data_IF_575817293404
#
_entry.id   IF_575817293404
#
_cell.length_a   1.000
_cell.length_b   1.000
_cell.length_c   1.000
_cell.angle_alpha   90.00
_cell.angle_beta   90.00
_cell.angle_gamma   90.00
#
_symmetry.space_group_name_H-M   'P 1'
#
loop_
_entity.id
_entity.type
_entity.pdbx_description
1 polymer ?
#
# COMPACT_ATOMS: atom_id res chain seq x y z
N UNK A 1 -74.96 -20.03 8.36
CA UNK A 1 -74.06 -21.24 8.53
C UNK A 1 -72.57 -21.01 7.73
N UNK A 2 -71.63 -19.97 8.56
CA UNK A 2 -70.61 -19.66 8.02
C UNK A 2 -69.60 -20.29 8.97
N UNK A 3 -68.71 -21.18 7.99
CA UNK A 3 -67.54 -22.37 8.71
C UNK A 3 -66.50 -21.15 8.39
N UNK A 4 -65.61 -21.07 9.74
CA UNK A 4 -64.53 -20.56 9.82
C UNK A 4 -63.68 -21.76 9.84
N UNK A 5 -62.65 -21.16 8.54
CA UNK A 5 -61.51 -22.19 8.18
C UNK A 5 -60.01 -21.06 8.58
N UNK A 6 -59.78 -21.48 9.88
CA UNK A 6 -58.25 -20.88 10.26
C UNK A 6 -57.34 -21.64 9.61
N UNK A 7 -56.68 -20.75 8.16
CA UNK A 7 -55.70 -21.18 7.55
C UNK A 7 -54.62 -21.82 9.05
N UNK A 8 -53.70 -22.00 9.64
CA UNK A 8 -52.94 -22.27 10.02
C UNK A 8 -51.55 -22.41 9.29
N UNK A 9 -50.85 -20.98 9.24
CA UNK A 9 -49.79 -20.75 8.51
C UNK A 9 -48.28 -21.23 9.41
N UNK A 10 -47.91 -22.68 8.65
CA UNK A 10 -46.69 -22.99 9.18
C UNK A 10 -45.71 -21.96 9.59
N UNK A 11 -45.03 -21.88 10.47
CA UNK A 11 -43.92 -21.09 10.72
C UNK A 11 -42.66 -21.89 10.18
N UNK A 12 -42.86 -23.14 9.74
CA UNK A 12 -41.56 -24.07 9.37
C UNK A 12 -40.69 -23.80 7.91
N UNK A 13 -41.09 -23.18 7.08
CA UNK A 13 -40.16 -23.19 6.00
C UNK A 13 -38.93 -22.01 6.14
N UNK A 14 -38.34 -21.60 7.18
CA UNK A 14 -36.93 -20.39 7.32
C UNK A 14 -36.36 -21.25 7.69
N UNK A 15 -36.60 -22.34 8.53
CA UNK A 15 -35.13 -23.52 9.20
C UNK A 15 -34.48 -24.44 8.09
N UNK A 16 -35.33 -24.63 6.69
CA UNK A 16 -34.28 -25.74 6.11
C UNK A 16 -33.56 -24.95 5.01
N UNK A 17 -33.76 -24.09 4.60
CA UNK A 17 -32.43 -23.64 3.55
C UNK A 17 -31.25 -23.03 3.90
N UNK A 18 -31.22 -23.34 5.35
CA UNK A 18 -29.57 -23.68 5.70
C UNK A 18 -28.44 -24.60 5.92
N UNK A 19 -29.23 -26.07 5.77
CA UNK A 19 -28.94 -26.99 5.50
C UNK A 19 -28.12 -27.62 4.16
N UNK A 20 -28.21 -26.51 3.71
CA UNK A 20 -27.25 -26.96 1.90
C UNK A 20 -26.05 -27.02 1.95
N UNK A 21 -25.65 -25.59 2.87
CA UNK A 21 -24.46 -25.12 2.45
C UNK A 21 -23.21 -25.45 3.91
N UNK A 22 -23.27 -25.89 4.63
CA UNK A 22 -22.76 -26.37 5.76
C UNK A 22 -21.81 -27.76 5.10
N UNK A 23 -20.63 -27.41 4.81
CA UNK A 23 -19.17 -28.10 4.78
C UNK A 23 -19.06 -29.17 5.79
N UNK A 24 -18.75 -30.28 5.78
CA UNK A 24 -18.30 -31.27 6.98
C UNK A 24 -17.36 -30.47 7.49
N UNK A 25 -17.72 -30.54 9.31
CA UNK A 25 -16.38 -30.26 10.03
C UNK A 25 -15.18 -30.50 9.79
N UNK A 26 -14.90 -31.74 9.61
CA UNK A 26 -13.83 -32.91 8.88
C UNK A 26 -13.04 -31.94 7.58
N UNK A 27 -14.05 -31.50 7.09
CA UNK A 27 -13.13 -30.93 5.33
C UNK A 27 -12.63 -29.65 6.28
N UNK A 28 -13.40 -28.37 6.55
CA UNK A 28 -13.07 -27.43 7.38
C UNK A 28 -11.96 -26.98 7.94
N UNK A 29 -11.86 -28.37 8.96
CA UNK A 29 -11.13 -28.47 9.84
C UNK A 29 -9.87 -28.87 8.99
N UNK A 30 -9.65 -30.00 8.09
CA UNK A 30 -8.67 -29.96 7.12
C UNK A 30 -8.08 -28.87 5.92
N UNK A 31 -8.81 -28.15 5.59
CA UNK A 31 -8.46 -27.02 4.56
C UNK A 31 -7.97 -26.05 5.73
N UNK A 32 -8.20 -25.68 7.41
CA UNK A 32 -7.63 -24.74 7.96
C UNK A 32 -6.26 -25.52 8.45
N UNK A 33 -6.17 -26.10 8.40
CA UNK A 33 -4.95 -27.07 8.55
C UNK A 33 -3.71 -27.23 7.86
N UNK A 34 -4.08 -27.25 6.64
CA UNK A 34 -3.61 -27.17 5.48
C UNK A 34 -3.17 -25.77 5.23
N UNK A 35 -3.99 -24.94 5.07
CA UNK A 35 -3.24 -23.70 4.74
C UNK A 35 -2.86 -23.26 5.83
N UNK A 36 -2.46 -23.07 7.21
CA UNK A 36 -2.04 -23.09 8.12
C UNK A 36 -0.93 -23.29 8.18
N UNK A 37 -0.14 -25.17 8.05
CA UNK A 37 0.73 -25.69 7.73
C UNK A 37 1.37 -24.76 6.48
N UNK A 38 0.73 -24.82 5.42
CA UNK A 38 1.18 -24.01 4.68
C UNK A 38 1.69 -22.76 4.65
N UNK A 39 1.48 -21.44 5.33
CA UNK A 39 1.78 -20.53 6.10
C UNK A 39 2.59 -20.41 7.11
N UNK A 40 3.05 -21.62 7.78
CA UNK A 40 4.11 -21.83 8.99
C UNK A 40 5.13 -22.34 7.90
N UNK A 41 4.96 -23.11 7.46
CA UNK A 41 6.46 -23.99 6.23
C UNK A 41 6.76 -22.82 5.59
N UNK A 42 5.87 -22.26 4.63
CA UNK A 42 6.97 -21.17 3.47
C UNK A 42 6.74 -19.62 3.58
N UNK A 43 6.03 -19.21 4.95
CA UNK A 43 6.59 -17.88 5.45
C UNK A 43 7.03 -17.95 6.79
N UNK A 44 6.58 -18.48 8.10
CA UNK A 44 6.80 -18.07 9.05
C UNK A 44 8.21 -18.70 9.27
N UNK A 45 8.97 -19.71 8.67
CA UNK A 45 9.86 -20.46 9.03
C UNK A 45 11.19 -19.87 8.65
N UNK A 46 11.10 -19.40 7.06
CA UNK A 46 12.12 -18.87 6.39
C UNK A 46 12.50 -17.42 6.80
N UNK A 47 11.15 -16.66 7.81
CA UNK A 47 11.16 -15.44 8.50
C UNK A 47 12.33 -15.74 9.68
N UNK A 48 12.07 -16.64 10.53
CA UNK A 48 12.33 -17.10 11.36
C UNK A 48 13.95 -17.82 11.66
N UNK A 49 14.21 -18.17 9.87
CA UNK A 49 15.72 -18.25 9.86
C UNK A 49 16.39 -17.13 9.29
N UNK A 50 15.99 -15.90 8.74
CA UNK A 50 16.81 -14.77 8.45
C UNK A 50 16.58 -14.06 9.90
N UNK A 51 15.95 -14.19 11.09
CA UNK A 51 16.46 -13.64 12.38
C UNK A 51 17.40 -14.41 13.17
N UNK A 52 17.08 -15.76 13.11
CA UNK A 52 18.19 -17.17 13.90
C UNK A 52 19.93 -16.70 13.21
N UNK A 53 19.96 -16.41 11.84
CA UNK A 53 20.86 -16.40 11.02
C UNK A 53 21.74 -14.79 11.09
N UNK A 54 20.78 -13.89 11.28
CA UNK A 54 21.02 -12.63 12.00
C UNK A 54 21.71 -12.31 12.85
N UNK A 55 21.21 -13.43 14.08
CA UNK A 55 21.66 -13.31 15.59
C UNK A 55 23.10 -14.54 15.43
N UNK A 56 23.67 -15.34 14.53
CA UNK A 56 24.18 -16.29 14.85
C UNK A 56 25.64 -15.96 15.70
N UNK A 57 25.94 -14.95 14.90
CA UNK A 57 27.46 -14.13 15.40
C UNK A 57 27.31 -13.40 16.90
N UNK A 58 25.41 -13.15 17.36
CA UNK A 58 25.66 -12.80 18.38
C UNK A 58 25.29 -11.07 18.07
N UNK A 59 24.17 -10.89 19.34
CA UNK A 59 23.99 -9.35 19.26
C UNK A 59 24.99 -8.59 18.90
N UNK A 60 26.71 -8.45 19.85
CA UNK A 60 27.10 -7.68 19.61
C UNK A 60 27.68 -7.49 17.74
N UNK A 61 27.67 -8.78 16.90
CA UNK A 61 28.11 -8.59 15.69
C UNK A 61 27.09 -7.99 15.02
N UNK A 62 25.47 -8.66 15.53
CA UNK A 62 24.45 -7.86 14.64
C UNK A 62 24.63 -6.17 14.91
N UNK A 63 24.30 -5.83 15.40
CA UNK A 63 24.41 -4.38 16.14
C UNK A 63 26.08 -3.63 15.24
N UNK A 64 27.15 -4.38 15.12
CA UNK A 64 27.94 -3.71 14.37
C UNK A 64 27.50 -3.54 13.19
N UNK A 65 27.47 -5.15 12.47
CA UNK A 65 26.86 -4.94 11.29
C UNK A 65 25.79 -4.03 10.63
N UNK A 66 24.89 -3.56 11.14
CA UNK A 66 23.96 -2.36 11.09
C UNK A 66 24.25 -1.13 11.45
N UNK A 67 25.62 -0.80 12.11
CA UNK A 67 26.13 0.48 11.97
C UNK A 67 27.49 0.31 11.11
N UNK A 68 27.75 -0.34 10.38
CA UNK A 68 28.54 -0.32 9.60
C UNK A 68 28.37 0.69 8.61
N UNK A 69 29.18 2.17 8.31
CA UNK A 69 29.39 2.88 7.47
C UNK A 69 27.84 2.86 6.04
N UNK A 70 28.60 1.58 5.31
CA UNK A 70 27.90 1.16 4.22
C UNK A 70 26.35 0.61 4.14
N UNK A 71 26.36 -0.53 5.05
CA UNK A 71 25.06 -0.63 5.79
C UNK A 71 23.98 0.68 6.33
N UNK A 72 24.99 1.52 6.90
CA UNK A 72 24.26 2.87 7.64
C UNK A 72 23.42 3.90 6.04
N UNK A 73 24.56 3.55 5.49
CA UNK A 73 24.04 4.87 4.14
C UNK A 73 22.80 4.01 3.59
N UNK A 74 22.67 2.42 3.21
CA UNK A 74 22.20 1.57 2.56
C UNK A 74 20.64 2.09 3.29
N UNK A 75 20.39 1.75 4.37
CA UNK A 75 19.35 2.08 5.21
C UNK A 75 18.49 3.70 5.40
N UNK A 76 19.81 4.53 5.18
CA UNK A 76 19.31 5.93 4.80
C UNK A 76 18.80 6.15 3.76
N UNK A 77 19.39 5.59 3.20
CA UNK A 77 18.92 6.29 1.21
C UNK A 77 17.91 4.96 1.06
N UNK A 78 17.33 3.73 1.41
CA UNK A 78 16.05 2.80 1.71
C UNK A 78 15.40 4.14 2.20
N UNK A 79 15.39 5.09 3.39
CA UNK A 79 14.62 5.83 4.21
C UNK A 79 13.77 6.58 3.35
N UNK A 80 15.19 7.50 2.78
CA UNK A 80 14.75 8.45 1.95
C UNK A 80 14.10 8.57 0.82
N UNK A 81 14.51 7.29 -0.21
CA UNK A 81 13.59 7.14 -1.19
C UNK A 81 12.51 6.71 -0.78
N UNK A 82 12.15 6.07 -0.41
CA UNK A 82 10.52 5.64 0.51
C UNK A 82 10.13 7.27 0.99
N UNK A 83 10.55 7.94 1.54
CA UNK A 83 10.00 8.67 1.94
C UNK A 83 9.75 10.10 0.96
N UNK A 84 10.86 9.86 -0.43
CA UNK A 84 10.41 10.82 -1.33
C UNK A 84 8.80 10.08 -2.15
N UNK A 85 9.42 8.83 -2.84
CA UNK A 85 8.41 8.54 -3.58
C UNK A 85 7.23 8.01 -3.25
N UNK A 86 7.14 7.77 -1.81
CA UNK A 86 5.54 7.57 -1.14
C UNK A 86 4.78 8.43 -1.47
N UNK A 87 4.79 10.00 -1.00
CA UNK A 87 4.12 11.12 -0.96
C UNK A 87 3.95 11.42 -2.24
N UNK A 88 4.82 11.03 -3.50
CA UNK A 88 4.66 11.46 -4.70
C UNK A 88 3.36 10.85 -5.09
N UNK A 89 3.84 9.78 -4.87
CA UNK A 89 2.65 8.54 -5.44
C UNK A 89 1.24 8.61 -5.14
N UNK A 90 1.35 9.06 -3.47
CA UNK A 90 -0.19 9.67 -3.02
C UNK A 90 -0.64 10.47 -3.22
N UNK A 91 0.07 11.55 -3.60
CA UNK A 91 -0.44 13.11 -4.65
C UNK A 91 -0.83 12.20 -6.29
N UNK A 92 -0.10 11.64 -6.87
CA UNK A 92 -0.63 10.90 -8.36
C UNK A 92 -1.76 10.22 -7.99
N UNK A 93 -1.86 8.94 -7.37
CA UNK A 93 -2.58 7.93 -6.93
C UNK A 93 -4.19 8.21 -6.48
N UNK A 94 -3.97 9.43 -5.86
CA UNK A 94 -5.23 10.49 -5.40
C UNK A 94 -5.75 11.17 -6.41
N UNK A 95 -4.85 11.89 -7.47
CA UNK A 95 -5.56 12.52 -8.18
C UNK A 95 -6.14 11.50 -9.38
N UNK A 96 -5.64 10.88 -9.75
CA UNK A 96 -6.01 9.45 -10.50
C UNK A 96 -7.41 8.15 -10.23
N UNK A 97 -7.13 8.20 -8.83
CA UNK A 97 -8.70 7.69 -8.15
C UNK A 97 -9.61 9.07 -8.67
N UNK A 98 -9.56 9.75 -8.04
CA UNK A 98 -10.53 11.10 -7.95
C UNK A 98 -11.38 11.35 -9.46
N UNK A 99 -10.06 11.59 -10.59
CA UNK A 99 -10.18 11.46 -12.00
C UNK A 99 -11.13 10.27 -12.35
N UNK A 100 -10.96 9.02 -11.81
CA UNK A 100 -11.33 7.61 -12.58
C UNK A 100 -13.04 7.37 -11.81
N UNK A 101 -13.01 7.43 -10.14
CA UNK A 101 -14.02 7.43 -9.49
C UNK A 101 -15.24 8.44 -9.80
N UNK A 102 -14.85 9.78 -9.92
CA UNK A 102 -15.61 10.56 -10.51
C UNK A 102 -16.46 11.50 -11.79
N UNK A 103 -15.27 11.06 -12.53
CA UNK A 103 -15.58 11.75 -13.76
C UNK A 103 -15.82 10.69 -14.69
N UNK A 104 -16.52 10.77 -15.61
CA UNK A 104 -16.92 10.23 -16.94
C UNK A 104 -16.08 10.78 -18.53
N UNK A 105 -14.97 10.59 -18.72
CA UNK A 105 -13.85 10.79 -20.02
C UNK A 105 -13.57 9.90 -21.01
N UNK A 106 -13.40 10.63 -21.83
CA UNK A 106 -12.42 9.50 -22.95
C UNK A 106 -11.23 9.47 -22.74
N UNK A 107 -10.78 8.38 -22.84
CA UNK A 107 -9.86 7.83 -22.30
C UNK A 107 -9.70 7.05 -21.12
N UNK A 108 -10.54 6.69 -19.96
CA UNK A 108 -11.24 6.26 -18.61
C UNK A 108 -10.23 4.87 -18.71
N UNK A 109 -10.56 3.97 -19.49
CA UNK A 109 -10.25 2.64 -19.79
C UNK A 109 -8.28 2.89 -19.90
N UNK A 110 -8.26 3.83 -21.00
CA UNK A 110 -6.62 4.00 -21.06
C UNK A 110 -5.81 4.14 -20.20
N UNK A 111 -6.23 5.17 -19.16
CA UNK A 111 -5.82 5.73 -17.82
C UNK A 111 -5.66 4.47 -16.93
N UNK A 112 -6.77 3.58 -17.08
CA UNK A 112 -6.91 2.32 -15.93
C UNK A 112 -5.58 1.47 -16.42
N UNK A 113 -5.73 1.18 -17.90
CA UNK A 113 -4.78 0.34 -18.14
C UNK A 113 -3.18 0.70 -17.83
N UNK A 114 -2.78 1.84 -18.14
CA UNK A 114 -2.00 3.14 -17.87
C UNK A 114 -1.43 2.87 -16.28
N UNK A 115 -2.22 2.76 -15.32
CA UNK A 115 -1.73 2.22 -14.01
C UNK A 115 -1.51 1.07 -13.81
N UNK A 116 -2.40 -0.05 -14.48
CA UNK A 116 -2.10 -1.00 -14.22
C UNK A 116 -0.57 -1.67 -14.86
N UNK A 117 0.08 -1.08 -15.89
CA UNK A 117 1.31 -0.84 -16.73
C UNK A 117 2.27 -1.51 -16.08
N UNK A 118 2.78 -1.18 -14.84
CA UNK A 118 3.80 -1.40 -13.75
C UNK A 118 3.39 -3.00 -13.02
N UNK A 119 2.10 -3.41 -12.86
CA UNK A 119 2.01 -4.96 -12.55
C UNK A 119 2.61 -6.25 -13.75
N UNK A 120 2.56 -5.67 -15.39
CA UNK A 120 2.30 -6.28 -16.29
C UNK A 120 3.89 -6.20 -16.43
N UNK A 121 4.42 -5.08 -16.33
CA UNK A 121 6.14 -5.31 -16.72
C UNK A 121 6.89 -5.67 -15.29
N UNK A 122 7.94 -6.39 -15.69
CA UNK A 122 9.27 -6.86 -14.94
C UNK A 122 9.67 -5.71 -14.49
N UNK A 123 10.02 -5.75 -13.21
CA UNK A 123 10.69 -4.70 -12.46
C UNK A 123 12.04 -3.89 -13.16
N UNK A 124 13.21 -5.25 -13.26
CA UNK A 124 13.75 -5.58 -13.98
C UNK A 124 13.91 -4.62 -15.13
N UNK A 125 13.11 -5.14 -16.24
CA UNK A 125 12.97 -4.12 -17.62
C UNK A 125 11.92 -2.70 -17.16
N UNK A 126 11.63 -2.73 -16.34
CA UNK A 126 11.30 -1.15 -16.44
C UNK A 126 12.48 -0.40 -15.41
N UNK A 127 13.11 -0.93 -14.82
CA UNK A 127 14.83 -0.23 -14.53
C UNK A 127 15.86 0.20 -16.10
N UNK A 128 15.35 -1.06 -16.95
CA UNK A 128 16.21 -0.97 -17.89
C UNK A 128 15.64 0.31 -19.01
N UNK A 129 14.21 0.06 -19.05
CA UNK A 129 13.58 1.16 -19.70
C UNK A 129 14.08 2.75 -18.97
N UNK A 130 14.53 3.05 -18.08
CA UNK A 130 14.75 3.88 -17.13
C UNK A 130 16.23 4.79 -17.87
N UNK A 131 17.24 3.32 -18.07
CA UNK A 131 18.23 3.57 -18.11
C UNK A 131 18.30 3.94 -19.61
N UNK A 132 17.62 3.48 -20.74
CA UNK A 132 17.26 3.64 -22.05
C UNK A 132 16.80 5.54 -22.36
N UNK A 133 16.25 5.72 -21.37
CA UNK A 133 15.73 7.26 -21.20
C UNK A 133 16.46 8.16 -20.60
N UNK A 134 17.03 7.68 -19.60
CA UNK A 134 18.01 8.84 -19.02
C UNK A 134 19.37 8.73 -18.79
N UNK A 135 19.65 7.54 -19.38
CA UNK A 135 21.21 7.49 -19.66
C UNK A 135 21.40 8.45 -20.65
N UNK A 136 23.11 8.37 -20.23
CA UNK A 136 23.89 9.31 -21.35
C UNK A 136 23.70 9.52 -22.82
N UNK A 137 23.24 8.21 -23.36
CA UNK A 137 23.29 7.99 -24.84
C UNK A 137 21.44 8.07 -25.12
N UNK A 138 20.80 8.22 -24.02
CA UNK A 138 19.40 8.29 -23.69
C UNK A 138 18.78 9.49 -24.41
N UNK A 139 17.47 9.47 -25.01
CA UNK A 139 16.52 10.52 -25.05
C UNK A 139 16.56 11.46 -24.25
N UNK A 140 16.26 11.91 -23.12
CA UNK A 140 16.40 12.74 -21.70
C UNK A 140 17.82 12.71 -21.59
N UNK A 141 18.58 11.76 -21.60
CA UNK A 141 19.95 12.37 -21.01
C UNK A 141 21.42 13.04 -21.81
N UNK A 142 20.91 13.15 -23.47
CA UNK A 142 21.54 14.32 -23.67
C UNK A 142 20.75 15.77 -23.80
N UNK A 143 19.24 15.94 -23.58
CA UNK A 143 18.90 17.18 -23.38
C UNK A 143 18.86 17.30 -21.94
N UNK A 144 19.30 16.27 -20.73
CA UNK A 144 19.29 17.38 -19.75
C UNK A 144 21.06 17.40 -19.04
N UNK A 145 22.06 17.22 -20.06
CA UNK A 145 23.07 17.48 -20.18
C UNK A 145 22.91 19.01 -21.07
N UNK A 146 22.74 18.75 -22.10
CA UNK A 146 22.38 20.63 -22.66
C UNK A 146 21.99 21.66 -21.67
N UNK A 147 21.05 21.36 -20.73
CA UNK A 147 20.15 22.05 -19.93
C UNK A 147 20.42 21.89 -18.18
N UNK A 148 22.04 21.80 -18.24
CA UNK A 148 22.38 22.34 -16.66
C UNK A 148 21.18 23.20 -16.00
N UNK A 149 21.15 23.04 -14.57
CA UNK A 149 20.26 23.51 -13.77
C UNK A 149 20.88 24.73 -13.32
N UNK A 150 20.54 26.03 -13.44
CA UNK A 150 21.38 26.98 -12.48
C UNK A 150 20.79 27.63 -11.45
N UNK A 151 20.90 26.86 -10.07
CA UNK A 151 20.55 26.96 -9.14
C UNK A 151 21.36 27.94 -8.02
N UNK A 152 21.04 29.08 -7.59
CA UNK A 152 21.79 30.06 -6.57
C UNK A 152 23.36 30.04 -7.19
N UNK A 153 23.95 30.46 -8.72
CA UNK A 153 24.97 30.37 -8.97
C UNK A 153 25.72 29.71 -9.04
N UNK A 154 25.19 28.15 -8.74
CA UNK A 154 25.87 27.22 -9.06
C UNK A 154 25.23 26.52 -10.21
N UNK A 155 26.39 25.68 -11.46
CA UNK A 155 25.68 24.71 -12.38
C UNK A 155 25.47 23.33 -12.03
N UNK A 156 24.15 22.64 -11.45
CA UNK A 156 24.07 21.70 -11.10
C UNK A 156 24.05 20.54 -12.66
N UNK A 157 24.96 19.28 -12.61
CA UNK A 157 24.28 18.32 -13.59
C UNK A 157 23.60 17.73 -13.13
N UNK A 158 22.53 17.36 -13.46
CA UNK A 158 21.23 16.42 -13.73
C UNK A 158 21.60 14.81 -13.77
N UNK A 159 22.27 14.20 -12.92
CA UNK A 159 22.30 12.83 -13.12
C UNK A 159 21.68 11.88 -12.24
N UNK A 160 20.67 11.52 -13.52
CA UNK A 160 19.49 10.57 -12.78
C UNK A 160 19.65 9.20 -12.79
N UNK A 161 20.65 8.79 -13.89
CA UNK A 161 21.24 7.11 -13.75
C UNK A 161 22.55 6.89 -12.88
N UNK A 162 22.22 6.60 -11.73
CA UNK A 162 23.21 6.21 -10.76
C UNK A 162 23.46 6.97 -9.93
N UNK A 163 22.06 7.41 -9.71
CA UNK A 163 22.10 8.70 -8.34
C UNK A 163 20.72 8.61 -7.95
N UNK A 164 20.41 9.20 -6.61
CA UNK A 164 19.03 9.03 -6.20
C UNK A 164 18.15 9.12 -7.03
N UNK A 165 17.65 10.55 -7.72
CA UNK A 165 16.86 10.54 -8.35
C UNK A 165 16.05 9.33 -9.26
N UNK A 166 17.36 8.49 -9.65
CA UNK A 166 16.68 7.19 -11.05
C UNK A 166 16.33 6.30 -9.95
N UNK A 167 16.55 6.15 -8.74
CA UNK A 167 16.53 5.34 -7.55
C UNK A 167 15.19 5.52 -7.44
N UNK A 168 14.56 7.01 -6.99
CA UNK A 168 13.11 7.87 -6.59
C UNK A 168 11.97 7.16 -8.03
N UNK A 169 12.29 7.93 -9.11
CA UNK A 169 11.88 7.44 -10.38
C UNK A 169 11.36 6.10 -10.49
N UNK A 170 12.48 4.98 -10.33
CA UNK A 170 12.27 3.91 -10.73
C UNK A 170 11.07 2.98 -9.67
N UNK A 171 11.64 3.46 -8.00
CA UNK A 171 10.37 3.09 -7.64
C UNK A 171 9.17 3.61 -7.61
N UNK A 172 9.11 5.00 -7.50
CA UNK A 172 7.85 5.12 -7.52
C UNK A 172 7.26 4.72 -9.10
N UNK A 173 7.52 4.41 -9.96
CA UNK A 173 7.07 3.98 -11.08
C UNK A 173 6.72 2.19 -11.08
N UNK A 174 7.31 1.15 -10.18
CA UNK A 174 7.03 0.08 -9.46
C UNK A 174 5.53 0.52 -8.65
N UNK A 175 5.49 1.51 -7.83
CA UNK A 175 4.77 1.47 -6.68
C UNK A 175 3.64 2.64 -6.58
N UNK A 176 3.88 3.01 -8.28
CA UNK A 176 2.62 3.70 -8.15
C UNK A 176 1.18 3.08 -8.27
N UNK A 177 0.85 1.87 -8.80
CA UNK A 177 -0.90 1.49 -8.72
C UNK A 177 -1.00 1.30 -7.56
N UNK A 178 0.03 1.24 -6.19
CA UNK A 178 -0.34 0.74 -5.06
C UNK A 178 -2.31 1.68 -4.69
N UNK A 179 -1.50 2.76 -4.61
CA UNK A 179 -2.15 3.65 -3.88
C UNK A 179 -3.82 4.46 -4.77
N UNK A 180 -3.47 4.04 -6.26
CA UNK A 180 -4.40 4.51 -7.12
C UNK A 180 -5.58 3.14 -7.20
N UNK A 181 -5.17 1.67 -6.90
CA UNK A 181 -5.58 0.70 -7.01
C UNK A 181 -6.70 0.57 -5.52
N UNK A 182 -6.05 1.15 -4.64
CA UNK A 182 -6.91 1.11 -2.94
C UNK A 182 -7.73 2.04 -2.63
N UNK A 183 -8.09 2.99 -4.21
CA UNK A 183 -8.67 4.52 -3.59
C UNK A 183 -9.86 4.35 -4.69
N UNK A 184 -9.61 3.83 -5.58
CA UNK A 184 -10.83 3.39 -6.84
C UNK A 184 -11.91 3.18 -6.13
N UNK A 185 -11.55 1.88 -6.06
CA UNK A 185 -12.73 1.28 -5.30
C UNK A 185 -13.85 1.95 -4.56
N UNK A 186 -12.92 1.95 -2.69
CA UNK A 186 -13.36 2.79 -2.45
C UNK A 186 -14.00 4.49 -2.91
N UNK A 187 -13.89 5.15 -3.74
CA UNK A 187 -14.33 6.40 -3.97
C UNK A 187 -15.58 6.32 -4.69
N UNK A 188 -15.41 5.19 -5.87
CA UNK A 188 -16.46 4.46 -6.38
C UNK A 188 -18.28 3.76 -5.42
N UNK A 189 -17.30 3.30 -4.15
CA UNK A 189 -18.46 2.79 -3.35
C UNK A 189 -19.20 3.96 -2.45
N UNK A 190 -18.23 4.95 -2.27
CA UNK A 190 -18.60 5.92 -1.45
C UNK A 190 -19.89 6.58 -1.83
N UNK A 191 -19.89 6.11 -3.62
CA UNK A 191 -20.81 7.28 -4.39
C UNK A 191 -20.34 9.16 -4.80
N UNK A 192 -21.30 9.83 -4.79
CA UNK A 192 -21.21 11.46 -5.15
C UNK A 192 -22.27 11.80 -4.29
N UNK A 193 -23.18 11.62 -3.76
CA UNK A 193 -24.44 11.80 -2.58
C UNK A 193 -23.99 12.95 -1.74
N UNK A 194 -23.16 12.94 -1.25
CA UNK A 194 -22.62 13.79 0.08
C UNK A 194 -21.52 14.93 -0.50
N UNK A 195 -20.89 15.37 -2.15
CA UNK A 195 -20.54 15.80 -2.58
C UNK A 195 -21.18 16.74 -3.31
N UNK A 196 -22.74 16.39 -4.12
CA UNK A 196 -24.18 16.87 -4.36
C UNK A 196 -24.37 17.75 -3.24
N UNK A 197 -24.76 16.96 -1.84
CA UNK A 197 -25.18 17.95 -1.06
C UNK A 197 -24.14 18.90 -0.70
N UNK A 198 -22.62 19.00 -0.50
CA UNK A 198 -21.85 20.04 -0.29
C UNK A 198 -22.23 21.31 -1.30
N UNK A 199 -21.98 20.50 -3.02
CA UNK A 199 -22.11 21.77 -3.80
C UNK A 199 -23.08 22.33 -3.76
N UNK A 200 -24.80 21.76 -3.41
CA UNK A 200 -25.70 22.45 -3.11
C UNK A 200 -25.79 23.50 -2.07
N UNK A 201 -25.04 23.46 -0.76
CA UNK A 201 -24.72 23.77 0.19
C UNK A 201 -23.61 25.12 -0.17
N UNK A 202 -23.04 25.25 -1.75
CA UNK A 202 -22.23 26.67 -1.68
C UNK A 202 -21.06 26.11 -1.53
N UNK A 203 -20.33 24.71 -1.46
CA UNK A 203 -19.55 24.56 -1.54
C UNK A 203 -18.44 24.57 -2.86
N UNK A 204 -17.15 24.95 -2.54
CA UNK A 204 -16.44 25.14 -4.15
C UNK A 204 -16.02 23.33 -4.46
N UNK A 205 -15.77 23.41 -5.18
CA UNK A 205 -14.73 21.78 -5.81
C UNK A 205 -13.84 21.32 -4.87
N UNK A 206 -13.07 22.40 -4.87
CA UNK A 206 -11.98 22.07 -3.89
C UNK A 206 -12.34 22.22 -2.60
N UNK A 207 -13.51 22.81 -2.06
CA UNK A 207 -13.47 22.92 -0.63
C UNK A 207 -13.94 21.46 -0.38
N UNK A 208 -14.83 21.03 -1.66
CA UNK A 208 -15.64 19.78 -1.35
C UNK A 208 -14.67 18.48 -1.33
N UNK A 209 -13.67 18.44 -1.91
CA UNK A 209 -12.38 17.57 -1.93
C UNK A 209 -11.74 17.82 -0.57
N UNK A 210 -11.65 18.36 -0.02
CA UNK A 210 -11.08 18.41 1.07
C UNK A 210 -11.58 18.29 2.65
N UNK A 211 -13.00 18.82 2.43
CA UNK A 211 -13.73 18.53 3.98
C UNK A 211 -14.61 17.36 3.62
N UNK A 212 -15.09 16.81 2.76
CA UNK A 212 -16.14 15.84 1.90
C UNK A 212 -14.65 14.35 1.73
N UNK A 213 -14.64 14.79 0.21
CA UNK A 213 -13.77 13.65 -0.20
C UNK A 213 -13.13 12.88 -0.04
N UNK A 214 -12.06 13.78 0.58
CA UNK A 214 -10.99 13.16 0.89
C UNK A 214 -11.20 11.96 2.53
N UNK A 215 -12.08 13.27 3.64
CA UNK A 215 -12.22 12.65 5.19
C UNK A 215 -12.99 11.31 4.26
N UNK A 216 -13.65 11.01 3.16
CA UNK A 216 -14.77 10.09 3.35
C UNK A 216 -13.75 9.12 2.36
N UNK A 217 -12.65 8.85 2.14
CA UNK A 217 -12.05 7.74 1.82
C UNK A 217 -10.24 7.76 2.58
N UNK A 218 -10.77 8.76 3.85
CA UNK A 218 -9.22 8.26 4.63
C UNK A 218 -9.03 7.02 4.76
N UNK A 219 -9.65 5.79 5.36
CA UNK A 219 -9.16 4.88 5.49
C UNK A 219 -8.11 3.79 4.21
N UNK A 220 -9.16 4.01 3.23
CA UNK A 220 -8.58 3.33 1.73
C UNK A 220 -7.21 4.30 1.80
N UNK A 221 -7.46 5.58 1.96
CA UNK A 221 -5.78 6.32 1.19
C UNK A 221 -4.65 5.49 3.03
N UNK A 222 -4.96 5.87 3.77
CA UNK A 222 -3.85 5.10 5.17
C UNK A 222 -3.34 3.99 4.55
N UNK A 223 -4.17 3.25 4.31
CA UNK A 223 -4.12 2.08 3.57
C UNK A 223 -3.51 2.00 2.59
N UNK A 224 -3.41 2.65 1.07
CA UNK A 224 -2.58 2.16 0.57
C UNK A 224 -1.59 3.22 0.37
N UNK A 225 -1.08 4.14 1.45
CA UNK A 225 0.02 4.57 1.74
C UNK A 225 0.97 3.50 2.35
N UNK A 226 0.33 2.91 3.52
CA UNK A 226 1.28 1.69 4.43
C UNK A 226 1.58 0.19 3.17
N UNK A 227 0.99 0.50 2.13
CA UNK A 227 1.16 -0.87 1.08
C UNK A 227 1.98 -0.31 0.14
N UNK A 228 2.16 1.21 -0.44
CA UNK A 228 2.95 1.52 -1.31
C UNK A 228 4.13 1.46 -0.54
N UNK A 229 4.58 1.97 0.69
CA UNK A 229 5.43 2.50 1.57
C UNK A 229 6.37 1.21 2.28
N UNK A 230 5.50 -0.24 2.21
CA UNK A 230 5.99 -1.53 2.13
C UNK A 230 6.75 -2.13 1.28
N UNK A 231 6.18 -1.96 0.07
CA UNK A 231 6.46 -1.98 -1.36
C UNK A 231 7.67 -1.55 -1.98
N UNK A 232 7.68 -0.02 -1.19
CA UNK A 232 9.00 0.96 -2.04
C UNK A 232 10.19 0.45 -1.44
N UNK A 233 10.08 -0.04 0.41
CA UNK A 233 11.51 -0.28 1.10
C UNK A 233 11.88 -1.59 0.63
N UNK A 234 11.35 -2.43 -0.01
CA UNK A 234 11.56 -3.57 -0.49
C UNK A 234 11.77 -3.99 -2.03
N UNK A 235 12.43 -2.54 -2.91
CA UNK A 235 12.10 -2.42 -4.42
C UNK A 235 14.06 -2.86 -4.48
N UNK A 236 13.84 -4.34 -5.66
CA UNK A 236 14.94 -4.49 -5.86
C UNK A 236 15.14 -4.26 -7.46
N UNK A 237 14.45 -5.10 -7.99
CA UNK A 237 14.33 -5.20 -9.07
C UNK A 237 14.37 -3.85 -10.43
N UNK A 238 14.09 -2.97 -10.13
CA UNK A 238 14.09 -1.47 -11.17
C UNK A 238 15.31 -1.15 -10.54
N UNK A 239 15.56 -0.78 -9.28
CA UNK A 239 16.88 -0.43 -7.99
C UNK A 239 18.09 -1.09 -8.16
N UNK A 240 18.42 -2.08 -8.85
CA UNK A 240 19.13 -3.06 -9.40
C UNK A 240 20.05 -2.61 -10.39
N UNK A 241 19.26 -2.52 -11.49
CA UNK A 241 19.23 -1.92 -13.14
C UNK A 241 19.78 -0.36 -12.61
N UNK A 242 19.50 0.49 -12.07
CA UNK A 242 18.87 1.90 -12.07
C UNK A 242 20.62 2.76 -11.30
N UNK A 243 20.52 1.94 -10.19
CA UNK A 243 21.27 2.60 -9.28
C UNK A 243 22.61 2.24 -9.34
N UNK A 244 23.19 1.24 -10.24
CA UNK A 244 24.57 0.91 -10.26
C UNK A 244 25.34 0.05 -9.41
N UNK A 245 24.71 -0.04 -8.17
CA UNK A 245 24.96 -0.64 -6.81
C UNK A 245 26.28 -0.56 -6.37
N UNK A 246 26.28 1.25 -6.48
CA UNK A 246 27.47 1.92 -6.06
C UNK A 246 27.39 1.64 -4.16
N UNK A 247 28.68 0.65 -3.72
CA UNK A 247 28.33 0.88 -2.16
C UNK A 247 28.42 2.69 -1.52
N UNK A 248 27.76 2.48 -0.42
CA UNK A 248 28.38 3.86 -0.01
C UNK A 248 27.38 5.00 -0.15
N UNK A 249 27.06 4.83 -1.49
CA UNK A 249 26.03 5.78 -2.55
C UNK A 249 24.73 5.57 -2.67
N UNK A 250 24.52 4.77 -3.91
CA UNK A 250 23.35 4.10 -4.45
C UNK A 250 22.88 2.67 -3.91
N UNK A 251 23.18 2.36 -3.24
CA UNK A 251 22.96 0.57 -2.66
C UNK A 251 21.68 0.75 -1.60
N UNK A 252 20.83 0.64 -2.05
CA UNK A 252 19.61 0.11 -0.94
C UNK A 252 19.91 -0.91 -0.23
N UNK A 253 18.70 -0.62 0.96
CA UNK A 253 19.18 -2.06 1.75
C UNK A 253 18.56 -3.26 1.30
N UNK A 254 18.06 -3.59 -0.02
CA UNK A 254 17.78 -4.85 -0.37
C UNK A 254 18.92 -5.24 -1.26
N UNK A 255 19.77 -4.10 -2.02
CA UNK A 255 20.88 -4.54 -2.59
C UNK A 255 22.04 -4.84 -1.84
N UNK A 256 21.96 -3.91 -0.37
CA UNK A 256 23.29 -4.15 0.45
C UNK A 256 23.22 -5.70 1.04
N UNK A 257 21.88 -6.16 0.81
CA UNK A 257 21.59 -7.63 1.30
C UNK A 257 22.38 -8.70 0.24
N UNK A 258 22.05 -8.33 -0.72
CA UNK A 258 22.58 -9.44 -1.91
C UNK A 258 24.31 -9.30 -2.43
N UNK A 259 24.45 -8.20 -2.26
CA UNK A 259 26.20 -7.53 -2.06
C UNK A 259 26.11 -8.26 -1.26
N UNK A 260 26.06 -8.08 0.47
CA UNK A 260 26.95 -9.04 1.32
C UNK A 260 26.46 -10.14 1.74
N UNK A 261 25.38 -10.70 1.07
CA UNK A 261 25.24 -12.26 0.80
C UNK A 261 26.99 -13.09 -0.11
N UNK A 262 26.51 -12.34 -1.21
CA UNK A 262 27.96 -12.70 -2.50
C UNK A 262 28.99 -12.75 -2.19
N UNK A 263 29.29 -12.03 -0.88
CA UNK A 263 30.51 -11.44 -0.26
C UNK A 263 31.47 -12.33 -0.10
N UNK A 264 31.21 -14.50 0.50
CA UNK A 264 31.60 -15.19 0.61
C UNK A 264 32.45 -15.41 1.89
N UNK A 265 31.98 -14.22 3.27
CA UNK A 265 32.31 -14.79 4.19
C UNK A 265 31.38 -14.83 5.07
N UNK A 266 31.42 -15.58 6.34
CA UNK A 266 30.61 -15.59 7.42
C UNK A 266 29.83 -14.55 8.08
N UNK A 267 31.41 -13.91 8.08
CA UNK A 267 30.61 -12.76 9.16
C UNK A 267 29.66 -11.76 7.72
N UNK A 268 30.16 -11.89 6.51
CA UNK A 268 29.34 -11.03 5.42
C UNK A 268 28.11 -11.57 5.62
N UNK A 269 27.77 -12.87 5.66
CA UNK A 269 26.63 -13.51 5.26
C UNK A 269 25.87 -13.31 6.59
N UNK A 270 26.31 -12.84 7.90
CA UNK A 270 25.38 -13.10 9.28
C UNK A 270 25.34 -11.30 8.91
N UNK A 271 26.18 -10.52 8.70
CA UNK A 271 25.84 -8.92 8.26
C UNK A 271 24.62 -9.10 7.05
N UNK A 272 24.26 -9.52 6.21
CA UNK A 272 23.69 -9.73 4.81
C UNK A 272 22.21 -9.55 5.71
N UNK A 273 22.16 -11.22 6.09
CA UNK A 273 20.77 -11.60 7.79
C UNK A 273 20.14 -10.21 8.50
N UNK A 274 21.44 -9.88 9.06
CA UNK A 274 20.81 -8.46 9.89
C UNK A 274 20.63 -7.41 9.69
N UNK A 275 20.83 -7.21 7.76
CA UNK A 275 20.28 -5.78 7.29
C UNK A 275 18.68 -6.36 6.97
N UNK A 276 18.80 -7.64 6.60
CA UNK A 276 17.62 -8.46 6.29
C UNK A 276 16.74 -8.55 6.96
N UNK A 277 16.82 -8.98 8.19
CA UNK A 277 16.17 -9.04 9.49
C UNK A 277 15.70 -7.30 10.15
N UNK A 278 16.52 -6.26 9.84
CA UNK A 278 15.95 -4.70 9.72
C UNK A 278 15.26 -5.07 8.90
N UNK A 279 15.41 -4.80 7.77
CA UNK A 279 13.89 -4.81 6.60
C UNK A 279 12.82 -5.24 7.10
N UNK A 280 13.11 -6.73 7.00
CA UNK A 280 11.72 -7.34 7.40
C UNK A 280 11.28 -7.03 8.56
N UNK A 281 11.71 -6.55 9.76
CA UNK A 281 11.32 -5.92 10.84
C UNK A 281 9.88 -4.62 10.20
N UNK A 282 10.99 -3.71 9.55
CA UNK A 282 10.21 -2.73 8.92
C UNK A 282 9.33 -2.77 8.47
N UNK A 283 8.27 -4.15 7.47
CA UNK A 283 7.94 -4.72 7.14
C UNK A 283 6.65 -5.33 7.85
N UNK A 284 6.93 -5.58 8.73
CA UNK A 284 6.47 -6.17 9.93
C UNK A 284 5.41 -5.73 10.79
N UNK A 285 6.50 -3.90 11.21
CA UNK A 285 6.20 -2.94 11.34
C UNK A 285 4.82 -2.24 10.64
N UNK A 286 4.98 -1.99 9.81
CA UNK A 286 4.18 -1.83 8.50
C UNK A 286 2.78 -2.61 8.37
N UNK A 287 3.20 -3.76 8.62
CA UNK A 287 2.07 -4.57 8.61
C UNK A 287 1.69 -4.70 10.05
N UNK A 288 1.98 -4.21 10.78
CA UNK A 288 1.36 -4.14 12.22
C UNK A 288 0.49 -2.61 12.47
N UNK A 289 1.08 -1.38 12.18
CA UNK A 289 0.02 -0.71 12.00
C UNK A 289 -0.96 -0.77 10.60
N UNK A 290 -0.93 -1.21 9.67
CA UNK A 290 -1.95 -2.28 8.42
C UNK A 290 -3.07 -2.69 9.83
N UNK A 291 -2.80 -3.37 10.27
CA UNK A 291 -4.29 -4.05 10.98
C UNK A 291 -4.39 -3.48 12.14
N UNK A 292 -3.78 -2.67 12.95
CA UNK A 292 -4.23 -1.72 13.90
C UNK A 292 -5.36 -0.88 13.48
N UNK A 293 -4.98 0.14 11.99
CA UNK A 293 -5.88 0.89 11.84
C UNK A 293 -7.11 -0.01 10.99
N UNK A 294 -6.97 -0.87 10.44
CA UNK A 294 -8.46 -1.90 10.20
C UNK A 294 -8.81 -2.18 11.77
N UNK A 295 -8.51 -2.55 12.54
CA UNK A 295 -9.37 -2.74 14.47
C UNK A 295 -10.02 -1.60 14.20
N UNK A 296 -8.93 -0.35 14.39
CA UNK A 296 -9.81 1.17 14.39
C UNK A 296 -10.97 1.25 13.54
N UNK A 297 -10.55 1.28 12.41
CA UNK A 297 -11.94 1.48 11.64
C UNK A 297 -13.16 0.16 11.90
N UNK A 298 -12.64 -0.93 11.94
CA UNK A 298 -13.64 -1.71 12.60
C UNK A 298 -14.60 -1.59 13.64
N UNK A 299 -14.18 -1.01 14.53
CA UNK A 299 -14.64 -0.28 16.21
C UNK A 299 -15.53 0.99 15.69
N UNK A 300 -15.08 2.29 14.43
CA UNK A 300 -15.53 2.93 14.76
C UNK A 300 -16.54 2.35 13.39
N UNK A 301 -17.17 1.73 12.61
CA UNK A 301 -18.08 1.11 11.96
C UNK A 301 -19.17 0.54 13.26
N UNK A 302 -18.71 -0.10 13.80
CA UNK A 302 -19.60 -0.74 14.79
C UNK A 302 -20.24 0.25 16.07
N UNK A 303 -19.35 1.26 16.41
CA UNK A 303 -19.60 2.41 16.80
C UNK A 303 -20.56 3.21 16.11
N UNK A 304 -20.46 3.55 15.23
CA UNK A 304 -21.86 4.05 14.41
C UNK A 304 -22.97 3.15 13.75
N UNK A 305 -23.04 2.13 13.85
CA UNK A 305 -24.33 0.64 13.65
C UNK A 305 -24.99 0.75 14.97
N UNK A 306 -24.26 1.34 16.45
CA UNK A 306 -24.49 0.94 17.77
C UNK A 306 -24.86 2.78 18.36
N UNK A 307 -24.54 3.43 17.18
CA UNK A 307 -25.09 4.64 18.05
C UNK A 307 -26.65 5.08 17.60
N UNK A 308 -27.39 5.24 18.80
CA UNK A 308 -28.15 5.06 19.27
C UNK A 308 -29.38 4.95 17.97
N UNK A 309 -30.23 3.96 17.95
CA UNK A 309 -31.45 4.11 17.35
C UNK A 309 -32.61 4.98 18.30
N UNK A 310 -31.94 5.39 19.35
CA UNK A 310 -32.56 6.61 20.78
C UNK A 310 -32.83 7.42 20.06
N UNK A 311 -32.31 7.98 18.96
CA UNK A 311 -32.23 9.16 18.04
C UNK A 311 -33.49 9.49 17.56
N UNK A 312 -34.09 7.60 16.65
CA UNK A 312 -35.29 7.44 16.03
C UNK A 312 -36.47 7.17 16.66
N UNK A 313 -36.49 6.68 18.33
CA UNK A 313 -37.40 6.82 18.82
C UNK A 313 -37.96 7.97 19.41
N UNK A 314 -36.94 9.07 19.98
CA UNK A 314 -37.65 10.55 19.86
C UNK A 314 -38.11 11.34 19.13
N UNK A 315 -38.00 10.72 17.51
CA UNK A 315 -38.82 11.44 16.92
C UNK A 315 -40.28 11.00 16.28
N UNK A 316 -40.44 10.12 17.20
CA UNK A 316 -42.13 10.04 17.58
C UNK A 316 -42.68 11.04 17.68
N UNK A 317 -43.32 12.10 16.49
CA UNK A 317 -43.92 13.49 16.32
C UNK A 317 -45.04 12.95 17.41
N UNK A 318 -45.07 14.22 18.32
CA UNK A 318 -45.96 14.18 18.96
C UNK A 318 -47.92 13.55 18.51
N UNK A 319 -48.28 13.19 19.23
CA UNK A 319 -49.71 12.74 18.69
C UNK A 319 -50.53 13.91 18.39
N UNK A 320 -51.53 14.04 17.35
CA UNK A 320 -52.35 15.07 17.56
C UNK A 320 -53.18 15.29 18.89
N UNK A 321 -52.77 14.33 20.05
CA UNK A 321 -53.44 14.33 21.08
C UNK A 321 -52.88 15.33 22.03
N UNK A 322 -51.29 15.28 22.22
CA UNK A 322 -50.66 16.17 22.94
C UNK A 322 -50.62 17.72 22.51
N UNK A 323 -51.43 18.20 21.42
CA UNK A 323 -52.14 19.85 21.18
C UNK A 323 -53.41 20.02 21.35
N UNK A 324 -53.88 19.34 22.65
CA UNK A 324 -55.08 19.66 22.98
C UNK A 324 -55.34 19.86 24.52
#
# INVERSE_FOLDING_TARGET
MAGNVKRKINGDSHRQSRRGTEESPIVKWLLITIAMMFCVVFLLLPLVNVFAQALQLGLKAYFKALVDPNSWSAIRLTLIVSAISVPLNVIFGVCAAWAIAKFNFRGKSLLITLIDLPFSVSPVVAGLMFVVLFGMNGFFGHWLQDHPLHLFGKVYEIKIIFAIPGIVLATMFVTFPFVARELIPVMQATGTEQEQAALTLGASGWTTFWHVTLPSVKWGLIYGIILCNARAMGEFGAVSVVSGNIVGRTQTMPLRVESLYHGGSIEQGAAAFAVASLLALLALVTLGLKTLLEWQQAREFERAQHAPRVAQEERKFPSPEDFR
#
